data_IF_750886198888
#
_entry.id   IF_750886198888
#
_cell.length_a   1.000
_cell.length_b   1.000
_cell.length_c   1.000
_cell.angle_alpha   90.00
_cell.angle_beta   90.00
_cell.angle_gamma   90.00
#
_symmetry.space_group_name_H-M   'P 1'
#
loop_
_entity.id
_entity.type
_entity.pdbx_description
1 polymer ?
#
# COMPACT_ATOMS: atom_id res chain seq x y z
N UNK A 1 17.40 -5.86 12.40
CA UNK A 1 16.35 -4.95 13.16
C UNK A 1 15.93 -3.85 12.35
N UNK A 2 14.64 -3.97 11.99
CA UNK A 2 13.60 -2.41 11.69
C UNK A 2 13.91 -1.24 12.38
N UNK A 3 14.87 -0.22 11.93
CA UNK A 3 14.73 0.45 12.52
C UNK A 3 13.65 2.25 12.98
N UNK A 4 12.75 1.57 14.08
CA UNK A 4 11.85 2.32 13.90
C UNK A 4 11.81 3.82 13.54
N UNK A 5 12.99 4.59 13.12
CA UNK A 5 13.36 6.35 13.33
C UNK A 5 13.05 6.46 11.58
N UNK A 6 13.65 5.37 11.16
CA UNK A 6 13.49 5.27 9.54
C UNK A 6 12.47 4.25 8.83
N UNK A 7 12.02 3.69 9.16
CA UNK A 7 10.43 2.94 9.11
C UNK A 7 9.47 4.65 8.93
N UNK A 8 9.51 5.24 9.81
CA UNK A 8 8.54 6.19 10.29
C UNK A 8 9.00 7.30 9.74
N UNK A 9 10.32 8.18 9.17
CA UNK A 9 10.52 8.67 8.44
C UNK A 9 9.39 8.24 6.72
N UNK A 10 10.28 7.13 6.36
CA UNK A 10 9.43 6.18 5.08
C UNK A 10 7.90 6.65 5.22
N UNK A 11 7.14 6.62 6.13
CA UNK A 11 5.87 6.74 6.66
C UNK A 11 5.24 8.03 6.32
N UNK A 12 6.60 9.23 6.81
CA UNK A 12 6.13 10.82 6.29
C UNK A 12 6.56 11.00 5.58
N UNK A 13 7.69 10.77 4.63
CA UNK A 13 7.88 10.74 3.43
C UNK A 13 6.94 10.03 1.87
N UNK A 14 6.12 8.92 2.27
CA UNK A 14 5.18 8.54 1.73
C UNK A 14 5.92 7.88 0.83
N UNK A 15 7.20 7.30 0.97
CA UNK A 15 8.14 6.43 -0.22
C UNK A 15 7.66 5.07 -0.26
N UNK A 16 7.20 5.05 -1.66
CA UNK A 16 7.14 4.11 -2.15
C UNK A 16 7.86 3.12 -2.21
N UNK A 17 9.35 3.65 -2.26
CA UNK A 17 10.14 2.14 -2.61
C UNK A 17 10.32 1.61 -0.70
N UNK A 18 9.48 1.84 0.03
CA UNK A 18 9.22 0.83 1.30
C UNK A 18 8.58 0.21 0.98
N UNK A 19 7.52 0.38 0.12
CA UNK A 19 6.32 -0.69 -0.02
C UNK A 19 6.48 -2.20 0.07
N UNK A 20 6.33 -3.01 0.78
CA UNK A 20 6.24 -4.15 0.67
C UNK A 20 7.70 -4.70 1.59
N UNK A 21 8.16 -3.74 1.84
CA UNK A 21 9.34 -3.83 2.98
C UNK A 21 8.73 -3.93 4.44
N UNK A 22 8.14 -3.43 4.89
CA UNK A 22 7.57 -3.30 6.08
C UNK A 22 5.63 -2.52 5.94
N UNK A 23 5.36 -2.96 6.83
CA UNK A 23 3.72 -2.22 7.04
C UNK A 23 3.46 -1.65 8.68
N UNK A 24 2.49 -0.76 8.24
CA UNK A 24 2.56 0.10 9.75
C UNK A 24 1.14 -0.25 10.56
N UNK A 25 0.84 -0.45 11.76
CA UNK A 25 -0.27 -0.86 12.02
C UNK A 25 -0.94 0.25 13.02
N UNK A 26 -2.04 0.64 13.21
CA UNK A 26 -2.74 1.88 13.72
C UNK A 26 -3.42 1.46 14.53
N UNK A 27 -2.73 1.30 16.25
CA UNK A 27 -3.83 0.68 17.29
C UNK A 27 -5.26 1.11 17.47
N UNK A 28 -5.20 2.66 17.43
CA UNK A 28 -6.36 3.51 17.87
C UNK A 28 -7.64 3.18 16.87
N UNK A 29 -7.01 2.71 15.43
CA UNK A 29 -7.75 1.94 14.63
C UNK A 29 -8.23 1.11 14.29
N UNK A 30 -7.40 0.16 14.40
CA UNK A 30 -7.26 -1.80 13.95
C UNK A 30 -7.04 -1.72 12.71
N UNK A 31 -6.33 -0.67 12.01
CA UNK A 31 -5.99 -0.52 10.34
C UNK A 31 -4.27 -0.78 10.61
N UNK A 32 -4.05 -1.16 9.46
CA UNK A 32 -2.78 -1.56 8.87
C UNK A 32 -2.45 -1.21 7.48
N UNK A 33 -1.38 -0.11 7.04
CA UNK A 33 -0.93 0.20 6.05
C UNK A 33 0.30 -0.15 5.67
N UNK A 34 0.57 0.61 4.67
CA UNK A 34 1.74 0.71 3.11
C UNK A 34 2.56 1.66 3.62
N UNK A 35 3.64 2.44 3.82
CA UNK A 35 4.43 3.66 4.16
C UNK A 35 4.25 4.09 2.64
N UNK A 36 3.55 4.35 1.74
CA UNK A 36 3.34 4.89 0.98
C UNK A 36 1.74 5.56 1.01
N UNK A 37 0.86 4.82 1.83
CA UNK A 37 -0.38 5.13 2.21
C UNK A 37 -0.62 6.86 1.56
N UNK A 38 -2.02 7.34 0.59
CA UNK A 38 -2.14 8.57 0.92
C UNK A 38 -3.23 9.08 2.49
N UNK A 39 -3.36 8.13 3.08
CA UNK A 39 -4.52 8.34 4.51
C UNK A 39 -3.86 9.61 5.18
N UNK A 40 -4.65 10.47 5.95
CA UNK A 40 -4.05 10.85 7.17
C UNK A 40 -2.80 10.47 8.06
N UNK A 41 -2.13 11.11 8.36
CA UNK A 41 -1.03 10.35 9.04
C UNK A 41 -1.62 10.16 10.81
N UNK A 42 -1.39 8.97 11.07
CA UNK A 42 -2.13 8.88 12.21
C UNK A 42 -0.56 9.25 13.68
N UNK A 43 -1.27 9.39 14.67
CA UNK A 43 -0.05 10.07 15.64
C UNK A 43 1.04 8.84 15.74
N UNK A 44 1.94 9.11 16.18
CA UNK A 44 2.90 8.55 15.87
C UNK A 44 2.76 7.25 17.06
N UNK A 45 2.64 7.51 18.28
CA UNK A 45 2.45 6.86 19.54
C UNK A 45 1.31 5.85 19.14
N UNK A 46 0.37 5.58 18.07
CA UNK A 46 -0.33 4.87 18.00
C UNK A 46 -0.20 4.15 16.65
N UNK A 47 1.23 3.50 16.61
CA UNK A 47 2.11 3.14 15.18
C UNK A 47 2.69 2.14 15.53
N UNK A 48 2.64 1.03 15.24
CA UNK A 48 3.38 -0.18 15.28
C UNK A 48 3.98 -0.59 13.63
N UNK A 49 5.02 -0.91 13.66
CA UNK A 49 5.73 -1.43 12.55
C UNK A 49 5.69 -2.83 12.37
N UNK A 50 5.38 -3.57 11.46
CA UNK A 50 5.15 -5.13 11.11
C UNK A 50 5.92 -4.99 9.81
N UNK A 51 6.42 -6.31 10.05
CA UNK A 51 7.57 -6.98 9.33
C UNK A 51 6.85 -7.64 7.59
N UNK A 52 5.22 -8.10 7.81
CA UNK A 52 4.79 -8.45 7.00
C UNK A 52 3.43 -8.69 7.22
N UNK A 53 2.35 -8.67 6.05
CA UNK A 53 0.41 -8.54 6.15
C UNK A 53 0.42 -9.59 7.75
N UNK A 54 0.76 -10.56 7.72
CA UNK A 54 0.18 -11.43 8.29
C UNK A 54 0.55 -11.46 10.07
N UNK A 55 1.95 -10.71 10.19
CA UNK A 55 1.89 -10.54 11.77
C UNK A 55 1.24 -9.55 11.86
N UNK A 56 0.71 -8.36 11.40
CA UNK A 56 -0.43 -7.21 11.55
C UNK A 56 -1.58 -7.90 12.13
N UNK A 57 -2.14 -8.79 11.02
CA UNK A 57 -3.56 -9.65 10.45
C UNK A 57 -3.34 -10.72 12.11
N UNK A 58 -2.47 -11.28 12.44
CA UNK A 58 -2.21 -11.63 13.81
C UNK A 58 -2.31 -10.93 15.41
N UNK A 59 -2.09 -9.88 15.11
CA UNK A 59 -2.30 -8.09 16.02
C UNK A 59 -3.93 -7.84 16.14
N UNK A 60 -4.97 -8.87 14.97
CA UNK A 60 -6.30 -8.10 15.00
C UNK A 60 -6.21 -6.95 14.01
N UNK A 61 -5.50 -6.35 13.49
CA UNK A 61 -5.79 -5.56 12.51
C UNK A 61 -6.20 -6.22 11.03
N UNK A 62 -7.26 -5.36 10.36
CA UNK A 62 -7.14 -5.28 9.43
C UNK A 62 -6.83 -4.66 8.55
N UNK A 63 -6.82 -4.97 7.08
CA UNK A 63 -6.18 -4.07 6.13
C UNK A 63 -6.83 -2.95 5.86
N UNK A 64 -5.70 -1.90 5.10
CA UNK A 64 -6.50 -0.58 5.24
C UNK A 64 -7.49 -0.25 3.56
N UNK A 65 -8.58 0.05 3.33
CA UNK A 65 -8.81 0.06 2.14
C UNK A 65 -8.51 1.08 1.53
N UNK A 66 -7.94 2.10 1.48
CA UNK A 66 -7.29 3.49 0.86
C UNK A 66 -5.93 2.88 0.28
N UNK A 67 -5.15 2.19 0.73
CA UNK A 67 -3.37 1.32 0.14
C UNK A 67 -3.96 0.14 0.24
N UNK A 68 -4.74 -0.40 -0.07
CA UNK A 68 -5.24 -2.32 -0.31
C UNK A 68 -3.99 -2.72 -0.07
N UNK A 69 -3.36 -2.49 1.05
CA UNK A 69 -2.25 -3.34 1.17
C UNK A 69 -1.88 -4.80 0.66
N UNK A 70 -3.65 -5.57 0.71
CA UNK A 70 -4.19 -6.79 0.26
C UNK A 70 -4.23 -6.89 -1.32
N UNK A 71 -4.76 -5.91 -1.51
CA UNK A 71 -5.68 -6.05 -3.09
C UNK A 71 -3.98 -6.07 -4.11
N UNK A 72 -4.03 -6.91 -5.11
CA UNK A 72 -3.26 -6.56 -6.63
C UNK A 72 -3.70 -5.40 -7.15
N UNK A 73 -2.60 -4.62 -7.31
CA UNK A 73 -2.39 -2.72 -7.30
C UNK A 73 -3.46 -2.54 -8.56
N UNK A 74 -4.49 -1.82 -8.21
CA UNK A 74 -5.15 -1.09 -9.61
C UNK A 74 -4.31 -0.71 -10.79
N UNK A 75 -3.23 -0.37 -10.52
CA UNK A 75 -2.43 -0.06 -11.54
C UNK A 75 -1.76 -1.10 -12.39
N UNK A 76 -2.17 -2.57 -11.95
CA UNK A 76 -1.86 -3.47 -13.17
C UNK A 76 -3.19 -3.60 -13.92
N UNK A 77 -4.87 -3.41 -13.27
CA UNK A 77 -5.71 -3.51 -14.24
C UNK A 77 -5.79 -2.04 -14.96
N UNK A 78 -5.29 -0.74 -14.66
CA UNK A 78 -5.40 -0.21 -15.13
C UNK A 78 -3.99 -0.26 -16.90
N UNK A 79 -3.55 -0.38 -16.59
CA UNK A 79 -2.11 -0.98 -17.44
C UNK A 79 -2.80 -1.90 -18.80
N UNK A 80 -3.52 -3.04 -18.14
CA UNK A 80 -3.81 -4.30 -18.84
C UNK A 80 -5.28 -3.35 -19.22
N UNK A 81 -6.17 -2.94 -19.19
CA UNK A 81 -6.87 -2.10 -19.98
C UNK A 81 -6.54 -1.34 -21.07
N UNK A 82 -5.74 -0.04 -20.54
CA UNK A 82 -5.20 0.75 -21.08
C UNK A 82 -4.53 -0.19 -22.86
N UNK A 83 -3.45 -1.12 -22.32
CA UNK A 83 -3.10 -2.13 -23.52
C UNK A 83 -4.14 -2.66 -24.55
N UNK A 84 -4.91 -3.47 -23.99
CA UNK A 84 -6.32 -3.74 -24.44
C UNK A 84 -6.80 -3.14 -25.36
N UNK A 85 -7.04 -1.59 -24.80
CA UNK A 85 -7.75 -0.83 -25.91
C UNK A 85 -6.96 0.05 -26.77
N UNK A 86 -5.56 -0.15 -26.61
CA UNK A 86 -5.00 0.28 -27.53
C UNK A 86 -4.24 -0.57 -28.66
N UNK A 87 -4.19 -1.75 -28.23
CA UNK A 87 -4.73 -3.48 -29.50
C UNK A 87 -5.93 -2.87 -30.52
N UNK A 88 -7.44 -3.09 -29.57
CA UNK A 88 -8.65 -3.02 -30.16
C UNK A 88 -8.49 -1.77 -31.19
N UNK A 89 -8.20 -0.65 -31.36
CA UNK A 89 -8.11 1.05 -31.92
C UNK A 89 -6.83 0.29 -33.18
N UNK A 90 -5.60 -0.46 -32.93
CA UNK A 90 -4.74 -0.31 -34.07
C UNK A 90 -5.35 -1.54 -34.86
N UNK A 91 -6.33 -2.51 -34.26
CA UNK A 91 -6.95 -3.64 -35.23
C UNK A 91 -8.13 -3.24 -36.19
N UNK A 92 -8.84 -1.54 -35.53
CA UNK A 92 -9.53 -1.34 -36.21
C UNK A 92 -10.05 -0.18 -36.76
N UNK A 93 -8.76 0.50 -37.06
CA UNK A 93 -8.50 1.64 -37.77
C UNK A 93 -7.62 1.42 -39.19
N UNK A 94 -8.08 0.29 -39.10
CA UNK A 94 -6.82 0.06 -40.83
C UNK A 94 -8.36 -0.75 -41.50
N UNK A 95 -9.45 0.45 -41.49
CA UNK A 95 -10.46 -0.03 -42.68
C UNK A 95 -11.38 1.51 -42.50
#
# INVERSE_FOLDING_TARGET
MLDEKVCWEAVISKDAGSDGRFYYGVQSTGIYCRPSCPSRRPLRRNVRFYKSRSEAEQDGLRPCMRCRPDAITLADSNKLRVRRISEYIRENCEN
#
